data_IF_674194681623
#
_entry.id   IF_674194681623
#
_cell.length_a   1.000
_cell.length_b   1.000
_cell.length_c   1.000
_cell.angle_alpha   90.00
_cell.angle_beta   90.00
_cell.angle_gamma   90.00
#
_symmetry.space_group_name_H-M   'P 1'
#
loop_
_entity.id
_entity.type
_entity.pdbx_description
1 polymer ?
#
# COMPACT_ATOMS: atom_id res chain seq x y z
N UNK A 1 -14.41 22.89 2.40
CA UNK A 1 -13.06 23.17 2.14
C UNK A 1 -12.10 23.23 1.22
N UNK A 2 -11.00 23.91 0.39
CA UNK A 2 -10.41 23.56 -0.28
C UNK A 2 -8.69 23.82 0.44
N UNK A 3 -8.38 23.00 0.20
CA UNK A 3 -6.60 23.05 0.80
C UNK A 3 -5.67 22.84 0.03
N UNK A 4 -4.22 23.82 0.29
CA UNK A 4 -2.90 23.47 -0.38
C UNK A 4 -2.38 22.60 -0.30
N UNK A 5 -1.87 21.53 -0.77
CA UNK A 5 -0.65 20.59 0.00
C UNK A 5 0.43 21.11 -1.40
N UNK A 6 1.32 20.14 -1.23
CA UNK A 6 2.37 19.78 -2.14
C UNK A 6 2.71 18.38 -1.89
N UNK A 7 2.55 17.82 -3.57
CA UNK A 7 3.29 16.48 -3.58
C UNK A 7 3.97 16.62 -4.64
N UNK A 8 5.08 15.72 -4.42
CA UNK A 8 6.39 15.61 -5.39
C UNK A 8 7.00 16.87 -5.46
N UNK A 9 6.80 17.55 -5.05
CA UNK A 9 7.27 18.82 -5.08
C UNK A 9 6.35 19.90 -6.15
N UNK A 10 5.01 19.64 -6.45
CA UNK A 10 3.96 20.19 -7.13
C UNK A 10 2.93 20.49 -5.92
N UNK A 11 2.78 21.54 -5.98
CA UNK A 11 1.44 22.54 -5.57
C UNK A 11 0.10 21.79 -5.85
N UNK A 12 -0.54 21.53 -5.38
CA UNK A 12 -1.82 20.96 -5.49
C UNK A 12 -3.00 21.23 -4.39
N UNK A 13 -4.59 21.11 -5.14
CA UNK A 13 -5.29 21.33 -3.97
C UNK A 13 -6.49 20.28 -4.00
N UNK A 14 -6.44 19.92 -2.42
CA UNK A 14 -7.72 18.85 -2.19
C UNK A 14 -8.76 19.45 -1.19
N UNK A 15 -9.68 18.54 -1.11
CA UNK A 15 -10.25 18.80 -0.25
C UNK A 15 -10.17 18.44 1.21
N UNK A 16 -10.36 19.12 2.29
CA UNK A 16 -10.50 18.69 3.59
C UNK A 16 -10.85 18.05 4.33
N UNK A 17 -10.25 17.04 4.94
CA UNK A 17 -11.18 16.16 5.54
C UNK A 17 -10.47 14.31 4.68
N UNK A 18 -10.24 14.67 3.50
CA UNK A 18 -9.87 13.09 2.73
C UNK A 18 -8.55 13.10 3.51
N UNK A 19 -9.03 11.57 3.16
CA UNK A 19 -7.43 10.39 3.22
C UNK A 19 -6.38 11.14 1.96
N UNK A 20 -5.05 11.01 2.33
CA UNK A 20 -3.89 11.39 1.34
C UNK A 20 -4.28 10.40 0.40
N UNK A 21 -4.44 8.70 0.60
CA UNK A 21 -4.90 8.04 -0.57
C UNK A 21 -6.34 8.71 -1.61
N UNK A 22 -7.46 8.87 -1.09
CA UNK A 22 -8.51 9.31 -2.11
C UNK A 22 -8.13 10.95 -2.36
N UNK A 23 -6.81 11.38 -1.56
CA UNK A 23 -6.87 12.99 -2.29
C UNK A 23 -5.58 12.75 -3.14
N UNK A 24 -5.06 12.06 -3.52
CA UNK A 24 -3.82 11.49 -4.61
C UNK A 24 -4.90 10.35 -5.85
N UNK A 25 -5.63 9.51 -5.23
CA UNK A 25 -6.67 8.89 -6.27
C UNK A 25 -7.70 9.39 -7.05
N UNK A 26 -8.33 11.04 -6.87
CA UNK A 26 -9.02 11.99 -7.39
C UNK A 26 -7.66 12.68 -8.41
N UNK A 27 -6.38 12.97 -8.13
CA UNK A 27 -5.65 13.90 -8.74
C UNK A 27 -5.35 12.72 -9.75
N UNK A 28 -5.67 10.89 -10.02
CA UNK A 28 -5.19 10.29 -11.08
C UNK A 28 -3.27 10.25 -10.73
N UNK A 29 -2.72 9.72 -9.31
CA UNK A 29 -2.00 9.78 -8.64
C UNK A 29 -2.39 8.53 -8.19
N UNK A 30 -1.35 7.16 -8.65
CA UNK A 30 -1.97 6.04 -8.61
C UNK A 30 -0.83 5.27 -7.10
N UNK A 31 -1.31 5.23 -6.01
CA UNK A 31 -0.32 5.31 -5.01
C UNK A 31 -0.68 3.39 -4.64
N UNK A 32 0.16 2.59 -4.69
CA UNK A 32 0.17 1.33 -4.31
C UNK A 32 -0.93 0.87 -3.32
N UNK A 33 -1.87 -0.10 -3.44
CA UNK A 33 -2.94 -0.73 -2.23
C UNK A 33 -3.82 -2.02 -2.37
N UNK A 34 -3.55 -3.03 -1.73
CA UNK A 34 -4.53 -3.93 -1.50
C UNK A 34 -5.49 -3.91 -0.45
N UNK A 35 -5.74 -3.25 -0.13
CA UNK A 35 -6.72 -3.03 1.04
C UNK A 35 -8.22 -2.07 0.70
N UNK A 36 -7.60 -0.85 -0.15
CA UNK A 36 -9.04 0.19 -0.40
C UNK A 36 -9.72 -0.52 -1.42
N UNK A 37 -10.67 -1.78 -1.41
CA UNK A 37 -11.72 -1.37 -2.60
C UNK A 37 -12.65 -0.81 -2.29
N UNK A 38 -12.70 0.18 -2.19
CA UNK A 38 -13.69 1.10 -2.04
C UNK A 38 -14.03 2.34 -3.77
N UNK A 39 -12.72 2.25 -4.30
CA UNK A 39 -12.38 3.02 -5.03
C UNK A 39 -12.83 2.58 -6.94
N UNK A 40 -12.67 0.79 -6.95
CA UNK A 40 -12.87 0.27 -7.06
C UNK A 40 -14.51 0.00 -8.02
N UNK A 41 -15.05 -0.66 -7.17
CA UNK A 41 -16.99 -0.48 -7.29
C UNK A 41 -17.63 0.62 -7.14
N UNK A 42 -17.35 2.00 -7.45
CA UNK A 42 -17.83 2.52 -7.99
C UNK A 42 -19.30 2.55 -9.39
N UNK A 43 -18.72 1.99 -10.29
CA UNK A 43 -19.21 1.44 -11.52
C UNK A 43 -20.48 -0.24 -11.67
N UNK A 44 -20.04 -0.94 -10.32
CA UNK A 44 -20.63 -2.41 -10.18
C UNK A 44 -21.47 -2.65 -9.25
N UNK A 45 -22.72 -2.23 -8.84
CA UNK A 45 -23.49 -2.38 -7.82
C UNK A 45 -23.85 -4.14 -7.50
N UNK A 46 -23.11 -4.93 -8.22
CA UNK A 46 -23.31 -6.48 -7.79
C UNK A 46 -22.88 -7.31 -7.69
N UNK A 47 -21.76 -7.14 -7.12
CA UNK A 47 -21.03 -8.11 -5.86
C UNK A 47 -21.31 -7.78 -4.51
N UNK A 48 -22.47 -8.31 -4.21
CA UNK A 48 -23.29 -8.33 -2.71
C UNK A 48 -21.77 -9.11 -1.78
N UNK A 49 -21.14 -9.83 -2.43
CA UNK A 49 -20.56 -11.41 -1.22
C UNK A 49 -19.39 -10.58 -0.76
N UNK A 50 -18.83 -9.56 -0.91
CA UNK A 50 -17.69 -8.73 0.02
C UNK A 50 -18.13 -8.68 1.16
N UNK A 51 -19.09 -9.24 1.92
CA UNK A 51 -19.45 -9.03 3.00
C UNK A 51 -18.33 -9.61 4.12
N UNK A 52 -17.63 -10.33 3.74
CA UNK A 52 -16.11 -10.81 4.86
C UNK A 52 -15.12 -9.32 5.51
N UNK A 53 -15.56 -8.16 5.10
CA UNK A 53 -14.36 -7.40 5.42
C UNK A 53 -15.21 -6.67 6.35
N UNK A 54 -15.26 -7.23 7.70
CA UNK A 54 -15.54 -6.33 9.05
C UNK A 54 -14.27 -5.32 9.47
N UNK A 55 -15.46 -4.87 9.84
CA UNK A 55 -13.99 -3.29 10.17
C UNK A 55 -13.02 -3.67 11.16
N UNK A 56 -13.02 -5.13 12.14
CA UNK A 56 -12.04 -5.56 12.69
C UNK A 56 -10.86 -6.22 11.79
N UNK A 57 -11.46 -6.53 10.32
CA UNK A 57 -10.58 -7.29 9.14
C UNK A 57 -9.68 -6.41 8.68
N UNK A 58 -9.80 -5.26 8.39
CA UNK A 58 -8.94 -4.39 7.82
C UNK A 58 -7.74 -5.08 7.12
N UNK A 59 -7.85 -5.80 5.51
CA UNK A 59 -6.31 -5.96 5.63
C UNK A 59 -5.58 -4.71 5.66
N UNK A 60 -4.60 -4.29 6.36
CA UNK A 60 -4.18 -3.23 6.35
C UNK A 60 -2.54 -3.97 5.16
N UNK A 61 -2.35 -3.69 4.45
CA UNK A 61 -1.51 -3.92 3.34
C UNK A 61 -0.83 -3.05 3.46
N UNK A 62 -0.57 -2.26 3.98
CA UNK A 62 0.93 -1.45 4.21
C UNK A 62 1.59 -0.53 3.01
N UNK A 63 1.02 -0.97 1.70
CA UNK A 63 1.51 -0.82 0.65
C UNK A 63 1.38 0.54 0.20
N UNK A 64 0.58 1.62 0.46
CA UNK A 64 0.12 2.58 0.70
C UNK A 64 1.21 3.64 1.38
N UNK A 65 2.73 3.45 1.69
CA UNK A 65 3.39 3.88 2.47
C UNK A 65 3.67 5.17 1.72
N UNK A 66 3.48 6.69 2.37
CA UNK A 66 4.26 7.51 1.94
C UNK A 66 5.28 8.20 2.74
N UNK A 67 5.79 9.14 2.21
CA UNK A 67 6.34 10.37 3.72
C UNK A 67 5.93 11.73 3.60
N UNK A 68 5.28 12.33 4.57
CA UNK A 68 4.80 13.25 5.20
C UNK A 68 5.68 14.21 5.84
N UNK A 69 5.83 15.48 5.65
CA UNK A 69 6.08 16.02 6.44
C UNK A 69 4.88 17.39 6.93
N UNK A 70 4.59 17.83 7.84
CA UNK A 70 3.62 18.81 8.46
C UNK A 70 4.43 19.73 8.62
N UNK A 71 3.24 21.43 8.19
CA UNK A 71 4.35 22.43 7.80
C UNK A 71 4.67 23.14 9.60
N UNK A 72 4.65 22.01 10.65
CA UNK A 72 5.70 22.42 11.34
C UNK A 72 6.36 21.52 12.38
N UNK A 73 6.69 20.58 11.18
CA UNK A 73 8.09 19.24 11.16
C UNK A 73 9.52 19.68 10.61
N UNK A 74 10.15 19.49 10.88
CA UNK A 74 11.53 19.76 10.08
C UNK A 74 11.92 18.64 8.93
N UNK A 75 11.21 17.62 9.68
CA UNK A 75 11.68 15.98 8.72
C UNK A 75 10.78 15.44 8.39
N UNK A 76 10.86 14.81 7.48
CA UNK A 76 9.54 13.60 6.65
C UNK A 76 9.44 12.39 7.43
N UNK A 77 8.38 11.83 7.87
CA UNK A 77 8.06 10.99 8.34
C UNK A 77 7.10 9.83 7.45
N UNK A 78 7.37 9.04 7.51
CA UNK A 78 6.94 7.70 7.12
C UNK A 78 5.30 7.56 7.19
N UNK A 79 3.77 7.89 6.41
CA UNK A 79 2.78 7.25 7.43
C UNK A 79 1.85 6.60 5.72
N UNK A 80 0.94 5.83 6.26
CA UNK A 80 0.00 5.11 5.13
C UNK A 80 -0.49 5.95 5.03
N UNK A 81 -1.45 6.31 3.91
CA UNK A 81 -1.69 7.31 3.26
C UNK A 81 -3.39 7.02 2.69
N UNK A 82 -3.59 5.80 3.01
CA UNK A 82 -5.11 5.45 3.49
C UNK A 82 -5.86 5.83 5.28
N UNK A 83 -4.50 6.13 5.79
CA UNK A 83 -4.92 6.89 7.36
C UNK A 83 -4.66 8.18 7.63
N UNK A 84 -3.87 9.12 7.00
CA UNK A 84 -3.56 10.07 7.52
C UNK A 84 -4.55 10.41 6.12
N UNK A 85 -4.87 12.18 7.04
CA UNK A 85 -5.93 13.21 6.83
C UNK A 85 -4.92 13.91 5.94
N UNK A 86 -5.26 14.98 4.84
CA UNK A 86 -4.78 15.96 4.16
C UNK A 86 -5.05 17.31 5.24
N UNK A 87 -3.51 17.95 4.94
CA UNK A 87 -3.75 19.07 6.03
C UNK A 87 -3.29 20.35 5.04
N UNK A 88 -3.31 21.48 5.61
CA UNK A 88 -3.36 22.52 4.48
C UNK A 88 -1.50 22.91 5.08
N UNK A 89 -0.82 22.55 3.53
CA UNK A 89 0.41 23.21 3.80
C UNK A 89 1.33 21.96 4.21
N UNK A 90 0.66 20.82 4.18
CA UNK A 90 1.54 19.44 3.94
C UNK A 90 2.25 19.40 2.70
N UNK A 91 3.29 18.83 3.01
CA UNK A 91 4.63 18.12 2.15
C UNK A 91 4.32 16.68 1.97
N UNK A 92 4.15 16.36 0.69
CA UNK A 92 3.79 14.57 0.27
C UNK A 92 4.79 14.19 -0.43
N UNK A 93 5.58 12.92 -0.17
CA UNK A 93 6.68 12.40 -1.08
C UNK A 93 5.75 11.15 -1.35
N UNK A 94 5.35 10.84 -2.94
CA UNK A 94 4.28 9.31 -3.13
C UNK A 94 5.26 8.48 -3.44
N UNK A 95 6.51 8.86 -3.61
CA UNK A 95 7.41 7.95 -4.40
C UNK A 95 9.03 7.93 -4.43
N UNK A 96 10.24 7.81 -3.70
CA UNK A 96 11.33 7.53 -3.70
C UNK A 96 11.86 6.48 -3.47
N UNK A 97 12.99 6.43 -3.38
CA UNK A 97 14.06 4.86 -3.07
C UNK A 97 14.14 4.44 -2.05
N UNK A 98 13.64 5.24 -0.88
CA UNK A 98 13.41 4.29 0.46
C UNK A 98 12.15 3.55 0.18
N UNK A 99 10.65 4.31 -0.43
CA UNK A 99 9.36 3.91 -0.45
C UNK A 99 9.64 3.30 -1.02
N UNK A 100 9.87 2.60 -2.41
CA UNK A 100 10.33 2.26 -3.32
C UNK A 100 10.93 0.53 -2.57
N UNK A 101 12.57 0.52 -1.99
CA UNK A 101 12.69 -0.64 -1.91
C UNK A 101 11.48 -1.62 -0.02
N UNK A 102 10.88 -0.20 0.51
CA UNK A 102 10.09 -0.97 1.34
C UNK A 102 8.93 -1.27 1.01
N UNK A 103 8.38 -0.91 -0.43
CA UNK A 103 6.69 -1.76 -1.15
C UNK A 103 7.47 -3.22 -1.68
N UNK A 104 9.08 -3.00 -2.88
CA UNK A 104 9.82 -4.04 -2.62
C UNK A 104 9.70 -5.09 -1.50
N UNK A 105 9.99 -5.12 -1.09
CA UNK A 105 10.42 -5.93 0.34
C UNK A 105 8.96 -6.47 0.69
N UNK A 106 8.39 -5.68 0.96
CA UNK A 106 6.48 -6.00 1.15
C UNK A 106 5.99 -7.18 0.34
N UNK A 107 5.76 -6.65 -1.00
CA UNK A 107 5.65 -7.44 -1.91
C UNK A 107 6.39 -8.84 -2.29
N UNK A 108 7.67 -8.43 -2.24
CA UNK A 108 8.51 -9.89 -2.06
C UNK A 108 8.16 -10.87 -1.00
N UNK A 109 7.81 -10.53 0.07
CA UNK A 109 7.34 -11.41 1.29
C UNK A 109 6.01 -11.76 1.04
N UNK A 110 4.90 -10.55 0.23
CA UNK A 110 3.76 -11.50 0.06
C UNK A 110 3.62 -12.82 -1.25
N UNK A 111 4.70 -12.12 -1.48
CA UNK A 111 5.24 -13.34 -3.07
C UNK A 111 5.13 -14.94 -2.34
N UNK A 112 5.79 -14.80 -0.78
CA UNK A 112 6.21 -16.14 -0.49
C UNK A 112 4.86 -16.51 -0.45
N UNK A 113 3.85 -15.82 0.49
CA UNK A 113 2.50 -16.41 1.00
C UNK A 113 1.38 -16.65 -0.11
N UNK A 114 1.32 -16.09 -1.09
CA UNK A 114 0.86 -16.45 -2.10
C UNK A 114 0.92 -17.28 -3.44
N UNK A 115 0.90 -18.28 -3.04
CA UNK A 115 1.14 -18.95 -3.96
C UNK A 115 0.40 -18.59 -5.54
N UNK A 116 1.19 -18.43 -6.30
CA UNK A 116 0.50 -17.50 -7.45
C UNK A 116 0.76 -18.57 -8.93
N UNK A 117 -0.27 -19.21 -8.69
CA UNK A 117 -0.78 -19.95 -10.17
C UNK A 117 -1.68 -19.02 -10.76
N UNK A 118 -0.84 -18.13 -11.39
CA UNK A 118 -1.51 -17.16 -11.99
C UNK A 118 -2.31 -17.69 -13.36
N UNK A 119 -1.78 -18.13 -13.97
CA UNK A 119 -2.31 -18.88 -15.20
C UNK A 119 -3.33 -19.75 -15.40
N UNK A 120 -3.75 -20.38 -14.12
CA UNK A 120 -5.26 -20.56 -13.68
C UNK A 120 -5.56 -19.87 -12.48
N UNK A 121 -5.74 -18.66 -12.38
CA UNK A 121 -6.30 -17.80 -11.34
C UNK A 121 -7.66 -17.10 -11.93
N UNK A 122 -8.56 -17.39 -11.51
CA UNK A 122 -9.97 -16.56 -12.32
C UNK A 122 -9.99 -15.36 -12.33
N UNK A 123 -9.52 -14.60 -11.26
CA UNK A 123 -9.15 -13.08 -11.20
C UNK A 123 -7.37 -12.97 -12.03
N UNK A 124 -6.86 -13.14 -12.63
CA UNK A 124 -5.76 -12.94 -13.12
C UNK A 124 -5.60 -11.63 -13.88
N UNK A 125 -6.50 -11.46 -14.99
CA UNK A 125 -6.59 -9.81 -15.62
C UNK A 125 -7.06 -9.12 -15.06
N UNK A 126 -7.74 -9.17 -13.88
CA UNK A 126 -7.77 -8.09 -12.70
C UNK A 126 -7.02 -8.11 -10.96
N UNK A 127 -6.08 -8.45 -11.18
CA UNK A 127 -5.19 -8.87 -10.49
C UNK A 127 -4.53 -7.58 -9.78
N UNK A 128 -4.88 -6.91 -8.72
CA UNK A 128 -4.13 -5.77 -8.33
C UNK A 128 -2.74 -6.28 -7.95
N UNK A 129 -3.00 -7.19 -7.27
CA UNK A 129 -1.18 -7.75 -6.67
C UNK A 129 -0.07 -8.05 -7.93
N UNK A 130 -1.03 -8.68 -8.90
CA UNK A 130 -0.12 -9.31 -9.91
C UNK A 130 0.42 -8.04 -10.69
N UNK A 131 -0.86 -6.80 -10.63
CA UNK A 131 -0.31 -5.36 -11.29
C UNK A 131 0.98 -4.64 -10.68
N UNK A 132 1.34 -5.06 -9.42
CA UNK A 132 2.27 -4.42 -8.66
C UNK A 132 3.61 -5.58 -8.67
N UNK A 133 3.26 -6.51 -8.64
CA UNK A 133 4.75 -7.40 -8.89
C UNK A 133 5.19 -7.34 -10.30
N UNK A 134 4.02 -6.89 -11.06
CA UNK A 134 5.18 -6.47 -12.27
C UNK A 134 5.21 -5.25 -12.23
N UNK A 135 4.99 -4.21 -11.71
CA UNK A 135 5.10 -3.07 -11.41
C UNK A 135 6.90 -2.67 -11.38
N UNK A 136 6.91 -3.61 -10.15
CA UNK A 136 8.25 -3.90 -8.78
C UNK A 136 8.87 -4.65 -9.25
N UNK A 137 9.00 -5.65 -10.35
CA UNK A 137 9.97 -6.68 -10.55
C UNK A 137 9.92 -7.77 -9.37
N UNK A 138 9.24 -8.12 -9.33
CA UNK A 138 8.86 -9.09 -8.21
C UNK A 138 8.73 -10.23 -8.62
N UNK A 139 9.57 -11.02 -9.14
CA UNK A 139 10.07 -12.16 -9.65
C UNK A 139 9.59 -13.37 -8.29
N UNK A 140 8.29 -14.27 -8.90
CA UNK A 140 7.73 -15.65 -8.43
C UNK A 140 8.96 -16.48 -7.81
N UNK A 141 9.41 -16.58 -6.71
CA UNK A 141 10.10 -17.59 -6.13
C UNK A 141 9.25 -18.98 -5.87
N UNK A 142 9.21 -19.78 -7.29
CA UNK A 142 8.89 -20.98 -6.85
C UNK A 142 9.54 -22.08 -5.65
N UNK A 143 8.91 -21.61 -4.75
CA UNK A 143 9.60 -22.91 -3.80
C UNK A 143 8.68 -23.72 -3.90
N UNK A 144 9.96 -25.14 -5.05
CA UNK A 144 9.37 -26.30 -5.02
C UNK A 144 10.44 -26.54 -3.95
N UNK A 145 9.89 -27.09 -2.84
CA UNK A 145 10.29 -28.01 -2.17
C UNK A 145 9.41 -27.99 -0.09
N UNK A 146 9.12 -28.96 -0.30
CA UNK A 146 8.18 -29.20 1.14
C UNK A 146 9.23 -30.22 2.52
N UNK A 147 9.49 -28.63 2.62
CA UNK A 147 9.46 -28.60 4.50
C UNK A 147 9.35 -27.44 4.98
N UNK A 148 9.26 -26.41 4.46
CA UNK A 148 9.70 -24.72 5.27
C UNK A 148 8.28 -23.88 5.51
N UNK A 149 7.31 -24.38 5.60
CA UNK A 149 6.26 -23.81 5.82
C UNK A 149 5.99 -22.95 7.61
N UNK A 150 6.66 -23.74 8.13
CA UNK A 150 6.59 -22.98 9.42
C UNK A 150 8.38 -22.40 9.77
N UNK A 151 8.92 -22.47 8.69
CA UNK A 151 10.16 -21.10 8.81
C UNK A 151 10.14 -20.17 7.92
N UNK A 152 8.96 -20.09 6.77
CA UNK A 152 9.07 -18.89 6.26
C UNK A 152 7.56 -17.97 7.27
N UNK A 153 6.68 -18.71 7.91
CA UNK A 153 5.92 -17.48 8.80
C UNK A 153 6.92 -16.86 9.96
N UNK A 154 8.14 -17.10 10.18
CA UNK A 154 8.68 -16.70 10.89
C UNK A 154 9.71 -15.62 10.46
N UNK A 155 10.35 -16.29 9.41
CA UNK A 155 11.34 -15.40 8.56
C UNK A 155 10.27 -14.50 8.18
N UNK A 156 9.21 -14.00 7.57
CA UNK A 156 8.11 -13.22 7.25
C UNK A 156 7.85 -12.65 8.07
N UNK A 157 7.70 -12.88 9.44
CA UNK A 157 7.36 -12.25 10.97
C UNK A 157 9.04 -11.19 10.85
N UNK A 158 9.70 -11.86 10.90
CA UNK A 158 11.24 -11.00 11.13
C UNK A 158 11.48 -9.91 10.31
N UNK A 159 11.00 -10.34 9.01
CA UNK A 159 11.49 -9.57 7.75
C UNK A 159 10.73 -8.11 8.24
N UNK A 160 9.55 -8.42 8.48
CA UNK A 160 8.31 -7.48 8.70
C UNK A 160 8.70 -6.51 9.60
N UNK A 161 8.93 -7.15 10.95
CA UNK A 161 9.61 -6.48 12.31
C UNK A 161 11.11 -5.80 11.66
N UNK A 162 12.07 -6.27 10.79
CA UNK A 162 13.02 -5.38 10.52
C UNK A 162 12.74 -4.18 9.89
N UNK A 163 11.59 -4.25 9.08
CA UNK A 163 11.48 -3.77 8.03
C UNK A 163 10.73 -2.53 8.55
N UNK A 164 10.02 -2.39 9.66
CA UNK A 164 9.15 -1.69 10.81
C UNK A 164 10.14 -0.88 11.58
N UNK A 165 10.81 -2.06 12.09
CA UNK A 165 12.27 -1.14 12.70
C UNK A 165 13.22 -0.09 11.79
N UNK A 166 13.63 -1.01 10.66
CA UNK A 166 14.46 0.27 9.75
C UNK A 166 13.96 1.56 9.41
N UNK A 167 12.43 1.18 8.59
CA UNK A 167 11.91 2.89 8.60
C UNK A 167 11.49 3.61 9.55
N UNK A 168 11.50 3.11 11.16
CA UNK A 168 10.54 3.42 11.87
C UNK A 168 9.25 3.36 12.00
N UNK A 169 8.20 2.56 11.24
CA UNK A 169 7.17 2.84 11.61
C UNK A 169 6.29 2.63 12.49
N UNK A 170 5.03 2.86 12.60
CA UNK A 170 4.29 3.17 13.56
C UNK A 170 4.20 1.87 13.73
N UNK A 171 4.03 0.72 14.88
CA UNK A 171 3.74 -0.33 15.53
C UNK A 171 1.83 -0.18 15.39
N UNK A 172 0.88 -1.09 14.69
CA UNK A 172 -0.07 -1.40 14.95
C UNK A 172 -0.61 -2.63 15.28
#
# INVERSE_FOLDING_TARGET
MIIKITVDGKDIYSQKGWTILKALSYLKIDIPNLCDFRFDNINNAENKNLSFITEENKLNCKLCIVKIKRKNEDSYNFKYACNEIVENGMDIISEDEDIISYRKSLLDSISYSHKPICSNCEVDYKCKLKKYFDLYNITKKNNLENNEEKIIDNKFIEEIKNIVKTFNLPDY
#
